data_IF_343450404993
#
_entry.id   IF_343450404993
#
_cell.length_a   1.000
_cell.length_b   1.000
_cell.length_c   1.000
_cell.angle_alpha   90.00
_cell.angle_beta   90.00
_cell.angle_gamma   90.00
#
_symmetry.space_group_name_H-M   'P 1'
#
loop_
_entity.id
_entity.type
_entity.pdbx_description
1 polymer ?
#
# COMPACT_ATOMS: atom_id res chain seq x y z
N UNK A 1 5.03 -9.09 -25.46
CA UNK A 1 4.59 -8.81 -24.22
C UNK A 1 3.07 -7.67 -24.26
N UNK A 2 2.00 -7.21 -24.27
CA UNK A 2 1.45 -6.30 -23.88
C UNK A 2 0.85 -5.98 -22.43
N UNK A 3 1.35 -4.94 -21.86
CA UNK A 3 1.12 -4.69 -20.12
C UNK A 3 -0.32 -3.97 -20.51
N UNK A 4 -1.54 -4.39 -19.70
CA UNK A 4 -2.59 -3.50 -19.84
C UNK A 4 -2.21 -2.01 -19.21
N UNK A 5 -3.13 -0.57 -20.03
CA UNK A 5 -2.45 0.30 -19.05
C UNK A 5 -2.62 0.29 -17.47
N UNK A 6 -1.79 1.53 -16.70
CA UNK A 6 -2.18 1.40 -15.54
C UNK A 6 -2.80 2.62 -15.40
N UNK A 7 -4.04 2.24 -15.19
CA UNK A 7 -5.20 3.17 -15.55
C UNK A 7 -5.24 4.29 -14.43
N UNK A 8 -4.80 3.58 -13.13
CA UNK A 8 -4.84 4.95 -11.57
C UNK A 8 -3.70 5.70 -11.77
N UNK A 9 -2.78 5.23 -12.22
CA UNK A 9 -1.04 6.06 -12.29
C UNK A 9 -0.95 6.96 -13.41
N UNK A 10 -1.95 6.51 -15.00
CA UNK A 10 -2.03 7.67 -15.49
C UNK A 10 -3.25 8.59 -15.11
N UNK A 11 -4.06 7.94 -14.65
CA UNK A 11 -5.20 9.45 -14.15
C UNK A 11 -4.69 10.00 -13.03
N UNK A 12 -3.55 9.57 -12.00
CA UNK A 12 -3.07 10.77 -11.21
C UNK A 12 -1.92 11.71 -11.64
N UNK A 13 -1.00 11.10 -12.11
CA UNK A 13 -0.22 11.96 -13.01
C UNK A 13 -0.79 12.96 -13.96
N UNK A 14 -1.57 12.81 -14.80
CA UNK A 14 -2.23 13.66 -15.20
C UNK A 14 -3.26 14.72 -15.20
N UNK A 15 -3.03 15.07 -13.36
CA UNK A 15 -3.58 15.82 -12.90
C UNK A 15 -2.82 16.72 -11.60
N UNK A 16 -1.86 15.67 -11.06
CA UNK A 16 -0.83 15.84 -10.17
C UNK A 16 0.66 16.72 -10.75
N UNK A 17 0.80 16.39 -12.14
CA UNK A 17 1.62 16.99 -12.59
C UNK A 17 1.42 18.15 -13.67
N UNK A 18 -0.02 18.76 -13.57
CA UNK A 18 -0.41 19.81 -14.56
C UNK A 18 0.03 20.63 -14.32
N UNK A 19 0.66 21.87 -15.00
CA UNK A 19 0.78 23.19 -14.47
C UNK A 19 -1.07 24.20 -14.94
N UNK A 20 -1.07 24.45 -13.91
CA UNK A 20 -1.04 24.24 -12.18
C UNK A 20 -1.42 23.31 -11.81
N UNK A 21 -0.43 22.36 -11.28
CA UNK A 21 -1.15 21.11 -10.43
C UNK A 21 -2.66 20.90 -9.66
N UNK A 22 -3.01 20.29 -9.24
CA UNK A 22 -4.88 19.95 -9.04
C UNK A 22 -4.66 20.21 -7.60
N UNK A 23 -5.57 21.58 -7.10
CA UNK A 23 -5.56 22.07 -5.72
C UNK A 23 -5.62 20.81 -4.63
N UNK A 24 -6.84 20.14 -4.39
CA UNK A 24 -6.79 18.56 -3.89
C UNK A 24 -6.34 17.51 -4.34
N UNK A 25 -5.37 17.00 -4.44
CA UNK A 25 -5.34 14.95 -4.40
C UNK A 25 -6.03 14.65 -3.42
N UNK A 26 -7.21 14.01 -3.29
CA UNK A 26 -7.51 13.09 -2.75
C UNK A 26 -7.76 11.73 -3.27
N UNK A 27 -6.88 11.75 -4.56
CA UNK A 27 -6.64 10.22 -4.82
C UNK A 27 -4.98 9.44 -4.64
N UNK A 28 -4.31 10.66 -4.49
CA UNK A 28 -3.17 9.73 -3.42
C UNK A 28 -3.54 9.05 -2.22
N UNK A 29 -2.74 7.47 -1.96
CA UNK A 29 -2.69 6.95 -1.10
C UNK A 29 -2.03 7.05 -0.10
N UNK A 30 -1.31 8.77 0.10
CA UNK A 30 -0.04 8.96 0.78
C UNK A 30 -0.67 9.67 1.93
N UNK A 31 0.06 10.23 2.85
CA UNK A 31 -0.30 11.41 4.31
C UNK A 31 0.41 12.87 3.47
N UNK A 32 0.21 13.62 4.56
CA UNK A 32 0.96 14.93 4.97
C UNK A 32 2.45 14.85 3.86
N UNK A 33 2.97 15.72 2.92
CA UNK A 33 4.24 16.23 2.39
C UNK A 33 5.28 16.19 3.53
N UNK A 34 6.32 16.06 3.66
CA UNK A 34 7.68 15.84 4.46
C UNK A 34 8.57 16.64 3.48
N UNK A 35 9.06 17.82 3.82
CA UNK A 35 10.77 18.48 3.32
C UNK A 35 11.76 17.23 4.07
N UNK A 36 12.82 17.36 3.53
CA UNK A 36 14.35 16.54 3.67
C UNK A 36 14.53 17.27 5.27
N UNK A 37 14.51 19.00 5.20
CA UNK A 37 14.41 19.58 6.55
C UNK A 37 13.90 19.21 7.43
N UNK A 38 11.97 19.00 7.46
CA UNK A 38 11.61 18.61 8.47
C UNK A 38 11.75 17.41 8.79
N UNK A 39 11.97 16.48 8.32
CA UNK A 39 13.09 15.15 8.53
C UNK A 39 13.60 14.63 9.47
N UNK A 40 14.92 15.60 8.90
CA UNK A 40 16.07 15.84 9.43
C UNK A 40 15.90 16.12 11.01
N UNK A 41 15.20 17.26 11.10
CA UNK A 41 14.65 17.66 12.36
C UNK A 41 14.00 16.87 13.16
N UNK A 42 13.24 15.97 12.83
CA UNK A 42 12.53 15.18 14.31
C UNK A 42 13.27 14.34 14.95
N UNK A 43 14.86 14.85 15.13
CA UNK A 43 15.71 13.96 16.08
C UNK A 43 17.17 14.29 15.66
N UNK A 44 17.83 13.68 16.74
CA UNK A 44 19.80 14.34 16.62
C UNK A 44 19.78 12.72 17.11
N UNK A 45 21.16 12.34 16.62
CA UNK A 45 22.24 13.20 15.60
C UNK A 45 21.29 13.23 14.40
N UNK A 46 21.31 14.21 13.36
CA UNK A 46 20.92 14.32 12.46
C UNK A 46 21.41 13.32 11.27
N UNK A 47 21.25 12.92 10.03
CA UNK A 47 22.07 11.94 9.29
C UNK A 47 22.75 12.96 8.94
N UNK A 48 24.30 12.25 8.85
CA UNK A 48 25.36 13.07 7.96
C UNK A 48 24.84 13.22 6.65
N UNK A 49 24.69 13.66 5.86
CA UNK A 49 24.18 13.42 4.29
C UNK A 49 25.50 13.92 3.62
N UNK A 50 26.32 15.15 4.20
CA UNK A 50 26.99 15.75 3.40
C UNK A 50 28.37 15.00 3.28
N UNK A 51 28.93 13.94 3.98
CA UNK A 51 30.33 13.29 4.10
C UNK A 51 29.88 11.74 3.60
N UNK A 52 28.35 11.59 3.54
CA UNK A 52 28.26 10.39 2.50
C UNK A 52 28.93 9.72 1.77
N UNK A 53 29.50 8.69 1.29
CA UNK A 53 30.28 8.46 0.18
C UNK A 53 29.24 7.75 -1.30
N UNK A 54 29.39 8.31 -2.49
CA UNK A 54 28.42 8.33 -3.36
C UNK A 54 28.43 7.00 -3.66
N UNK A 55 29.05 5.68 -3.46
CA UNK A 55 29.31 4.05 -3.32
C UNK A 55 28.05 3.09 -4.03
N UNK A 56 28.07 2.25 -4.04
CA UNK A 56 26.84 1.83 -3.83
C UNK A 56 26.88 0.62 -2.51
N UNK A 57 25.32 0.99 -1.96
CA UNK A 57 25.48 0.09 -0.94
C UNK A 57 25.75 -1.43 -1.09
N UNK A 58 25.33 -1.99 0.30
CA UNK A 58 25.37 -3.80 0.30
C UNK A 58 23.72 -3.86 -0.29
N UNK A 59 24.19 -5.05 -1.38
CA UNK A 59 23.33 -5.58 -2.12
C UNK A 59 21.56 -5.99 -1.43
N UNK A 60 22.01 -6.17 -0.38
CA UNK A 60 20.66 -6.67 0.78
C UNK A 60 20.22 -4.94 1.58
N UNK A 61 21.20 -4.26 1.70
CA UNK A 61 20.81 -2.86 2.29
C UNK A 61 21.87 -2.78 3.57
N UNK A 62 21.78 -1.98 4.09
CA UNK A 62 22.80 -1.53 5.72
C UNK A 62 22.09 -2.31 6.58
N UNK A 63 23.16 -2.83 7.52
CA UNK A 63 22.94 -3.03 9.35
C UNK A 63 21.97 -2.18 9.49
N UNK A 64 22.56 -0.98 9.45
CA UNK A 64 22.05 0.13 10.60
C UNK A 64 20.06 -0.11 10.09
N UNK A 65 19.68 0.13 8.59
CA UNK A 65 18.69 -0.13 8.12
C UNK A 65 18.09 -1.31 8.49
N UNK A 66 18.53 -2.48 8.41
CA UNK A 66 18.03 -4.28 8.36
C UNK A 66 17.35 -4.10 10.20
N UNK A 67 18.28 -3.32 11.21
CA UNK A 67 17.96 -3.02 12.58
C UNK A 67 16.69 -2.18 12.91
N UNK A 68 17.11 -1.09 12.01
CA UNK A 68 15.47 -0.04 12.55
C UNK A 68 14.15 -0.97 11.86
N UNK A 69 14.18 -1.66 10.70
CA UNK A 69 13.22 -2.12 9.86
C UNK A 69 12.45 -3.41 10.76
N UNK A 70 13.77 -4.02 11.30
CA UNK A 70 13.33 -5.25 12.47
C UNK A 70 12.63 -5.07 13.52
N UNK A 71 13.46 -3.58 14.28
CA UNK A 71 12.83 -3.34 15.08
C UNK A 71 11.08 -2.47 14.97
N UNK A 72 11.20 -2.19 13.71
CA UNK A 72 9.71 -1.84 13.55
C UNK A 72 8.53 -3.11 13.08
N UNK A 73 9.20 -4.21 12.81
CA UNK A 73 8.54 -5.33 12.58
C UNK A 73 8.29 -6.26 13.52
N UNK A 74 9.27 -6.09 14.77
CA UNK A 74 9.49 -6.86 15.78
C UNK A 74 9.88 -8.45 15.47
N UNK A 75 11.04 -8.23 14.31
CA UNK A 75 11.70 -9.80 13.91
C UNK A 75 13.29 -9.78 13.90
N UNK A 76 14.22 -10.50 13.65
CA UNK A 76 15.40 -10.75 13.11
C UNK A 76 15.59 -10.25 12.21
N UNK A 77 17.23 -8.91 12.41
CA UNK A 77 17.29 -8.31 11.59
C UNK A 77 17.83 -8.78 9.81
N UNK A 78 18.37 -9.73 10.00
CA UNK A 78 18.79 -11.07 9.09
C UNK A 78 18.11 -11.03 8.32
N UNK A 79 16.27 -11.06 8.79
CA UNK A 79 15.66 -11.29 7.87
C UNK A 79 15.10 -10.86 6.41
N UNK A 80 15.57 -9.37 6.76
CA UNK A 80 15.23 -8.12 6.03
C UNK A 80 16.18 -8.13 5.02
N UNK A 81 15.70 -8.01 3.83
CA UNK A 81 16.14 -7.54 2.34
C UNK A 81 15.54 -6.39 1.92
N UNK A 82 16.26 -5.10 1.89
CA UNK A 82 15.99 -4.12 1.45
C UNK A 82 15.46 -3.75 -0.22
N UNK A 83 14.78 -3.07 -0.11
CA UNK A 83 14.33 -2.83 -2.07
C UNK A 83 13.99 -1.60 -2.08
N UNK A 84 13.89 -1.45 -3.56
CA UNK A 84 12.96 0.06 -4.28
C UNK A 84 11.97 0.54 -4.25
N UNK A 85 11.24 0.50 -2.80
CA UNK A 85 9.93 0.48 -2.67
C UNK A 85 9.47 -0.93 -2.37
N UNK A 86 7.94 -1.30 -1.97
CA UNK A 86 6.75 -2.55 -1.93
C UNK A 86 7.26 -2.79 -3.32
N UNK A 87 7.50 -2.54 -4.24
CA UNK A 87 7.13 -2.59 -5.73
C UNK A 87 8.14 -3.35 -6.06
N UNK A 88 9.17 -3.54 -5.94
CA UNK A 88 10.13 -4.00 -6.31
C UNK A 88 10.45 -5.20 -5.45
N UNK A 89 10.15 -5.20 -4.22
CA UNK A 89 9.97 -6.51 -3.49
C UNK A 89 8.77 -7.32 -4.14
N UNK A 90 7.64 -7.13 -4.57
CA UNK A 90 6.87 -7.56 -4.87
C UNK A 90 6.78 -8.12 -6.36
N UNK A 91 7.79 -7.31 -7.22
CA UNK A 91 8.16 -7.83 -8.54
C UNK A 91 9.17 -9.27 -8.56
N UNK A 92 10.23 -8.90 -7.62
CA UNK A 92 11.32 -9.84 -6.91
C UNK A 92 11.02 -10.88 -6.82
N UNK A 93 9.74 -10.74 -5.90
CA UNK A 93 8.99 -12.20 -5.64
C UNK A 93 8.48 -13.00 -6.58
N UNK A 94 7.53 -12.15 -7.20
CA UNK A 94 6.79 -12.90 -8.31
C UNK A 94 7.21 -13.87 -9.53
N UNK A 95 8.49 -12.87 -9.86
CA UNK A 95 9.82 -13.45 -10.82
C UNK A 95 9.86 -14.64 -10.51
N UNK A 96 10.72 -14.82 -8.63
CA UNK A 96 10.93 -16.01 -8.17
C UNK A 96 9.81 -16.87 -8.21
N UNK A 97 8.94 -17.17 -8.00
CA UNK A 97 7.76 -17.72 -7.93
C UNK A 97 7.26 -18.02 -9.21
N UNK A 98 7.50 -17.82 -10.66
CA UNK A 98 7.22 -17.84 -11.95
C UNK A 98 7.55 -19.57 -11.83
N UNK A 99 6.58 -20.23 -12.81
CA UNK A 99 6.50 -21.40 -12.85
C UNK A 99 5.63 -21.38 -14.38
N UNK A 100 5.90 -22.66 -14.92
CA UNK A 100 4.59 -22.90 -16.34
C UNK A 100 3.18 -22.92 -15.94
N UNK A 101 2.41 -23.07 -16.42
CA UNK A 101 0.57 -22.82 -16.10
C UNK A 101 0.46 -22.25 -14.50
N UNK A 102 1.39 -21.71 -13.66
CA UNK A 102 1.29 -21.01 -12.50
C UNK A 102 0.69 -19.66 -12.72
N UNK A 103 -0.21 -19.63 -11.52
CA UNK A 103 -0.89 -18.46 -10.77
C UNK A 103 -0.85 -17.58 -9.90
N UNK A 104 -1.42 -16.65 -9.39
CA UNK A 104 -1.48 -15.70 -8.37
C UNK A 104 -2.84 -15.34 -7.88
N UNK A 105 -2.99 -16.03 -6.68
CA UNK A 105 -4.66 -15.34 -5.78
C UNK A 105 -4.15 -14.09 -5.41
N UNK A 106 -5.34 -13.58 -5.67
CA UNK A 106 -5.01 -11.75 -5.57
C UNK A 106 -6.22 -11.44 -4.63
N UNK A 107 -6.41 -10.41 -4.26
CA UNK A 107 -7.72 -9.65 -3.82
C UNK A 107 -8.86 -9.16 -4.66
N UNK A 108 -9.99 -8.61 -4.63
CA UNK A 108 -10.57 -7.84 -5.70
C UNK A 108 -11.90 -7.19 -5.10
N UNK A 109 -12.23 -6.17 -5.07
CA UNK A 109 -11.00 -5.31 -5.11
C UNK A 109 -9.53 -5.65 -5.16
N UNK A 110 -8.53 -4.52 -5.63
CA UNK A 110 -7.04 -4.83 -5.42
C UNK A 110 -6.28 -3.57 -5.98
N UNK A 111 -5.25 -3.51 -4.86
CA UNK A 111 -3.87 -2.48 -6.29
C UNK A 111 -3.88 -3.11 -7.58
N UNK A 112 -4.21 -2.27 -8.13
CA UNK A 112 -4.01 -2.73 -9.62
C UNK A 112 -2.54 -3.81 -10.13
N UNK A 113 -1.30 -2.51 -9.55
CA UNK A 113 -0.27 -3.34 -9.82
C UNK A 113 0.05 -4.86 -9.60
N UNK A 114 -0.90 -5.42 -8.71
CA UNK A 114 -0.81 -7.08 -8.79
C UNK A 114 -0.95 -7.82 -9.78
N UNK A 115 -1.84 -7.43 -10.20
CA UNK A 115 -2.46 -8.08 -11.81
C UNK A 115 -1.44 -7.71 -12.55
N UNK A 116 -1.03 -6.89 -12.84
CA UNK A 116 0.14 -6.61 -13.76
C UNK A 116 1.35 -7.00 -14.01
N UNK A 117 2.41 -7.05 -12.47
CA UNK A 117 3.03 -8.07 -12.07
C UNK A 117 3.42 -9.03 -11.88
N UNK A 118 2.35 -10.03 -11.70
CA UNK A 118 1.96 -11.31 -11.98
C UNK A 118 1.71 -11.62 -13.86
N UNK A 119 1.57 -10.94 -14.70
CA UNK A 119 1.44 -10.71 -15.92
C UNK A 119 2.47 -10.65 -16.18
N UNK A 120 3.25 -9.62 -16.01
CA UNK A 120 4.63 -9.69 -16.35
C UNK A 120 5.72 -10.93 -16.11
N UNK A 121 5.55 -11.30 -15.42
CA UNK A 121 6.26 -12.43 -15.17
C UNK A 121 5.20 -13.94 -15.40
N UNK A 122 4.04 -13.50 -16.23
CA UNK A 122 3.65 -14.68 -17.41
C UNK A 122 2.98 -15.67 -15.89
N UNK A 123 2.34 -15.57 -14.92
CA UNK A 123 1.62 -15.40 -13.84
C UNK A 123 -0.07 -15.81 -14.05
N UNK A 124 -0.77 -16.74 -13.94
CA UNK A 124 -2.22 -16.42 -14.48
C UNK A 124 -2.79 -15.65 -12.76
N UNK A 125 -3.72 -14.79 -13.28
CA UNK A 125 -4.51 -14.03 -11.95
C UNK A 125 -5.62 -14.97 -11.59
N UNK A 126 -6.04 -15.20 -10.21
CA UNK A 126 -7.26 -15.64 -9.37
C UNK A 126 -7.45 -14.64 -8.87
N UNK A 127 -8.49 -14.03 -8.49
CA UNK A 127 -9.29 -13.18 -7.36
C UNK A 127 -10.32 -14.03 -6.31
N UNK A 128 -10.15 -13.78 -5.34
CA UNK A 128 -10.66 -13.60 -3.81
C UNK A 128 -11.67 -12.63 -3.69
N UNK A 129 -12.93 -12.62 -3.59
CA UNK A 129 -14.01 -11.69 -3.75
C UNK A 129 -13.96 -10.44 -1.99
N UNK A 130 -13.65 -9.33 -2.21
CA UNK A 130 -13.90 -8.88 -1.22
C UNK A 130 -15.13 -7.62 -1.27
N UNK A 131 -16.50 -8.45 -0.63
CA UNK A 131 -17.61 -7.61 -0.95
C UNK A 131 -17.96 -6.36 -0.04
N UNK A 132 -18.47 -5.53 -0.61
CA UNK A 132 -19.01 -4.72 0.22
C UNK A 132 -20.29 -4.70 0.92
N UNK A 133 -21.00 -6.00 0.70
CA UNK A 133 -22.21 -6.55 1.83
C UNK A 133 -21.42 -6.66 2.68
N UNK A 134 -20.42 -7.60 2.89
CA UNK A 134 -19.73 -7.71 4.34
C UNK A 134 -18.69 -6.73 4.43
N UNK A 135 -18.71 -5.52 4.52
CA UNK A 135 -17.54 -4.65 4.32
C UNK A 135 -16.46 -5.23 4.22
N UNK A 136 -16.43 -5.61 3.18
CA UNK A 136 -15.17 -5.91 2.48
C UNK A 136 -14.24 -6.77 3.47
N UNK A 137 -14.60 -7.32 4.05
CA UNK A 137 -14.21 -8.55 4.83
C UNK A 137 -13.22 -9.37 4.43
N UNK A 138 -11.70 -9.58 4.98
CA UNK A 138 -11.21 -10.42 4.68
C UNK A 138 -10.61 -11.94 5.46
N UNK A 139 -11.56 -12.70 4.74
CA UNK A 139 -11.32 -14.00 5.27
C UNK A 139 -10.88 -15.06 5.14
N UNK A 140 -9.82 -15.75 5.79
CA UNK A 140 -8.97 -16.67 5.18
C UNK A 140 -9.67 -18.17 4.51
N UNK A 141 -10.94 -18.38 4.34
CA UNK A 141 -11.75 -19.15 3.88
C UNK A 141 -12.04 -18.98 2.24
N UNK A 142 -12.37 -17.51 2.03
CA UNK A 142 -12.57 -16.95 0.67
C UNK A 142 -10.91 -16.91 0.01
N UNK A 143 -9.73 -16.78 0.66
CA UNK A 143 -8.76 -16.83 0.15
C UNK A 143 -7.89 -17.86 -0.67
N UNK A 144 -8.70 -18.88 0.63
CA UNK A 144 -8.21 -20.39 0.31
C UNK A 144 -9.32 -21.41 -0.50
N UNK A 145 -10.06 -20.44 -0.90
CA UNK A 145 -11.35 -21.21 -1.86
C UNK A 145 -10.80 -20.67 -3.34
N UNK A 146 -9.97 -19.70 -3.75
CA UNK A 146 -9.18 -19.31 -4.95
C UNK A 146 -8.00 -19.90 -5.24
N UNK A 147 -7.69 -20.77 -4.43
CA UNK A 147 -6.65 -21.74 -4.58
C UNK A 147 -6.47 -22.60 -5.26
N UNK A 148 -5.42 -23.01 -5.81
CA UNK A 148 -5.62 -24.64 -7.00
C UNK A 148 -4.03 -25.30 -6.85
N UNK A 149 -3.91 -26.14 -7.39
CA UNK A 149 -2.70 -27.07 -7.34
C UNK A 149 -1.65 -25.70 -8.33
N UNK A 150 -1.97 -25.23 -9.07
CA UNK A 150 -1.32 -24.25 -9.61
C UNK A 150 -1.19 -22.54 -9.45
N UNK A 151 -1.66 -22.95 -8.07
CA UNK A 151 -0.97 -21.39 -7.25
C UNK A 151 0.74 -21.60 -6.87
N UNK A 152 1.12 -20.37 -7.60
CA UNK A 152 2.10 -19.98 -7.00
C UNK A 152 2.88 -19.16 -6.15
N UNK A 153 1.80 -18.61 -5.40
CA UNK A 153 1.63 -17.33 -4.02
C UNK A 153 0.43 -16.80 -4.07
N UNK A 154 -0.03 -16.29 -2.89
CA UNK A 154 -1.48 -15.66 -2.70
C UNK A 154 -1.09 -14.41 -2.12
N UNK A 155 -1.38 -13.37 -2.65
CA UNK A 155 -1.12 -11.84 -1.76
C UNK A 155 -2.36 -11.58 -1.11
N UNK A 156 -1.91 -10.87 0.08
CA UNK A 156 -2.83 -10.23 0.85
C UNK A 156 -2.45 -8.59 1.32
N UNK A 157 -3.48 -8.03 1.16
CA UNK A 157 -3.05 -6.38 1.33
C UNK A 157 -3.69 -6.18 3.01
N UNK A 158 -3.22 -6.13 3.98
CA UNK A 158 -3.82 -5.59 4.78
C UNK A 158 -2.57 -4.26 6.16
N UNK A 159 -3.44 -3.37 6.28
CA UNK A 159 -4.79 -2.50 5.70
C UNK A 159 -4.78 -2.92 3.86
N UNK A 160 -5.97 -3.05 3.24
CA UNK A 160 -6.29 -3.13 2.36
C UNK A 160 -6.51 -1.53 1.45
N UNK A 161 -5.94 -1.69 0.36
CA UNK A 161 -5.76 -0.80 -0.65
C UNK A 161 -6.69 -1.17 -2.08
N UNK A 162 -7.94 -0.63 -2.16
CA UNK A 162 -8.66 0.64 -2.14
C UNK A 162 -9.37 1.02 -0.77
N UNK A 163 -9.96 -0.34 -0.03
CA UNK A 163 -11.17 -0.37 0.87
C UNK A 163 -10.59 -0.41 2.30
N UNK A 164 -9.38 -0.12 3.09
CA UNK A 164 -9.21 0.34 4.42
C UNK A 164 -9.63 -0.76 5.52
N UNK A 165 -10.18 -2.03 4.78
CA UNK A 165 -10.56 -3.51 5.42
C UNK A 165 -8.98 -4.24 6.08
N UNK A 166 -9.28 -4.78 7.14
CA UNK A 166 -7.89 -5.37 7.99
C UNK A 166 -8.29 -6.55 8.33
N UNK A 167 -7.23 -7.35 7.50
CA UNK A 167 -7.40 -8.95 7.90
C UNK A 167 -7.07 -9.36 9.20
N UNK A 168 -7.76 -9.79 9.88
CA UNK A 168 -7.51 -9.84 11.66
C UNK A 168 -6.34 -11.32 11.71
N UNK A 169 -5.76 -11.21 12.88
CA UNK A 169 -4.28 -12.05 12.82
C UNK A 169 -4.47 -13.70 12.92
N UNK A 170 -5.76 -13.43 13.90
CA UNK A 170 -6.11 -14.70 13.57
C UNK A 170 -6.69 -15.54 12.17
N UNK A 171 -7.19 -14.79 11.71
CA UNK A 171 -7.72 -14.63 9.62
C UNK A 171 -6.13 -15.37 9.31
N UNK A 172 -5.27 -14.51 9.39
CA UNK A 172 -3.55 -14.23 8.70
C UNK A 172 -3.13 -15.90 9.39
N UNK A 173 -2.92 -16.08 10.27
CA UNK A 173 -2.89 -17.28 10.98
C UNK A 173 -3.04 -18.57 10.43
N UNK A 174 -4.04 -18.81 10.30
CA UNK A 174 -5.45 -19.65 9.96
C UNK A 174 -4.88 -19.81 8.40
N UNK A 175 -4.37 -18.57 7.49
CA UNK A 175 -4.33 -18.86 6.01
C UNK A 175 -2.55 -19.48 6.12
N UNK A 176 -1.70 -18.53 6.53
CA UNK A 176 -0.41 -18.92 6.38
C UNK A 176 -0.15 -20.57 7.23
N UNK A 177 -0.63 -20.90 8.04
CA UNK A 177 -1.09 -22.41 7.99
C UNK A 177 -1.19 -23.38 7.14
N UNK A 178 -2.52 -22.59 6.57
CA UNK A 178 -3.01 -23.95 5.46
C UNK A 178 -2.25 -23.61 3.95
N UNK A 179 -1.77 -22.52 4.11
CA UNK A 179 -0.62 -22.29 2.72
C UNK A 179 0.40 -23.04 3.01
N UNK A 180 1.26 -23.05 4.07
CA UNK A 180 2.00 -23.78 4.29
C UNK A 180 1.92 -25.41 4.38
N UNK A 181 0.72 -25.71 4.47
CA UNK A 181 0.60 -27.43 3.98
C UNK A 181 0.28 -27.72 3.20
N UNK A 182 0.50 -26.87 2.12
CA UNK A 182 0.40 -26.90 0.70
C UNK A 182 1.72 -26.23 -0.28
N UNK A 183 2.21 -26.04 0.47
CA UNK A 183 3.66 -25.45 -0.22
C UNK A 183 3.71 -24.21 -0.63
N UNK A 184 2.55 -23.22 -0.41
CA UNK A 184 2.20 -22.22 -1.27
C UNK A 184 2.33 -20.93 -0.20
N UNK A 185 3.58 -20.18 -1.00
CA UNK A 185 3.46 -18.72 0.18
C UNK A 185 2.97 -17.87 0.59
N UNK A 186 2.82 -17.14 1.16
CA UNK A 186 1.57 -16.35 1.60
C UNK A 186 2.61 -14.73 1.74
N UNK A 187 2.36 -14.06 0.69
CA UNK A 187 2.61 -12.88 0.30
C UNK A 187 1.76 -11.55 1.49
N UNK A 188 2.22 -11.09 2.09
CA UNK A 188 1.49 -9.95 3.01
C UNK A 188 2.26 -8.58 2.43
N UNK A 189 1.32 -7.63 2.13
CA UNK A 189 1.66 -6.42 1.81
C UNK A 189 0.83 -5.56 2.90
N UNK A 190 1.88 -4.83 3.70
CA UNK A 190 2.18 -3.91 5.16
C UNK A 190 2.34 -3.05 4.61
N UNK A 191 2.26 -2.12 3.78
CA UNK A 191 2.32 -0.41 2.99
C UNK A 191 1.89 0.63 4.39
N UNK A 192 0.50 -0.21 4.58
CA UNK A 192 -0.08 0.53 5.63
C UNK A 192 0.47 0.20 6.92
N UNK A 193 0.97 -0.83 7.69
CA UNK A 193 1.19 -1.18 8.88
C UNK A 193 1.92 0.01 9.38
N UNK A 194 1.66 0.49 10.53
CA UNK A 194 0.94 0.19 11.70
C UNK A 194 -0.59 1.10 11.58
N UNK A 195 -0.86 1.76 10.62
CA UNK A 195 -1.99 2.82 10.59
C UNK A 195 -3.64 1.87 10.70
N UNK A 196 -4.10 1.80 12.09
CA UNK A 196 -4.90 1.27 12.42
C UNK A 196 -6.22 2.27 12.92
N UNK A 197 -7.69 2.44 12.71
CA UNK A 197 -8.66 2.91 13.01
C UNK A 197 -9.41 2.10 14.05
N UNK A 198 -8.71 1.09 15.17
CA UNK A 198 -9.53 0.29 16.18
C UNK A 198 -8.41 -0.49 16.59
N UNK A 199 -9.03 -1.99 16.78
CA UNK A 199 -8.01 -2.49 17.60
C UNK A 199 -6.37 -2.72 16.63
N UNK A 200 -5.12 -2.57 17.08
CA UNK A 200 -4.26 -2.61 16.43
C UNK A 200 -3.70 -4.22 16.04
N UNK A 201 -3.03 -4.76 15.01
CA UNK A 201 -2.99 -5.70 14.71
C UNK A 201 -1.07 -6.22 14.54
N UNK A 202 -0.40 -6.41 15.37
CA UNK A 202 1.01 -6.98 14.97
C UNK A 202 1.14 -7.21 13.69
N UNK A 203 2.60 -7.05 13.62
CA UNK A 203 3.52 -7.50 11.91
C UNK A 203 2.92 -8.87 11.34
N UNK A 204 2.66 -9.15 10.20
CA UNK A 204 2.61 -10.64 9.97
C UNK A 204 4.13 -11.04 9.60
N UNK A 205 5.09 -10.26 9.60
CA UNK A 205 6.35 -10.87 9.31
C UNK A 205 6.72 -11.93 10.85
N UNK A 206 6.33 -11.97 12.11
CA UNK A 206 6.30 -13.14 12.95
C UNK A 206 5.84 -14.41 12.57
N UNK A 207 5.11 -14.30 11.53
CA UNK A 207 4.33 -16.14 11.42
C UNK A 207 5.17 -16.63 10.27
N UNK A 208 5.04 -18.05 10.51
CA UNK A 208 5.69 -18.89 9.55
C UNK A 208 5.39 -18.99 8.10
N UNK A 209 5.52 -19.22 7.12
CA UNK A 209 5.82 -19.30 5.71
C UNK A 209 4.52 -17.88 5.21
N UNK A 210 4.83 -16.81 5.85
CA UNK A 210 4.82 -15.50 5.38
C UNK A 210 6.28 -14.64 4.89
N UNK A 211 5.58 -14.13 3.44
CA UNK A 211 6.83 -12.85 3.39
C UNK A 211 6.33 -11.31 3.22
N UNK A 212 6.90 -10.54 4.06
CA UNK A 212 6.21 -9.41 4.54
C UNK A 212 6.84 -8.53 3.14
N UNK A 213 5.91 -7.50 2.75
CA UNK A 213 6.35 -6.39 1.66
C UNK A 213 6.07 -5.31 2.62
N UNK A 214 7.07 -4.09 2.48
CA UNK A 214 6.61 -2.74 3.22
C UNK A 214 7.56 -1.84 2.37
N UNK A 215 7.38 -0.59 2.43
CA UNK A 215 7.76 0.49 2.27
C UNK A 215 7.30 1.49 3.45
N UNK A 216 8.23 2.48 2.83
CA UNK A 216 8.03 4.14 3.90
C UNK A 216 7.19 5.17 2.97
N UNK A 217 6.61 4.73 1.88
CA UNK A 217 5.66 6.14 0.95
C UNK A 217 4.28 5.73 1.75
N UNK A 218 3.55 4.90 2.37
CA UNK A 218 2.51 5.07 2.29
C UNK A 218 2.26 5.31 4.76
N UNK A 219 1.90 4.28 5.53
CA UNK A 219 2.64 4.65 6.61
C UNK A 219 3.15 5.76 7.10
N UNK A 220 4.33 5.58 6.55
CA UNK A 220 5.37 7.15 6.80
C UNK A 220 5.34 8.19 5.71
N UNK A 221 4.39 8.18 4.60
CA UNK A 221 4.32 9.50 3.50
C UNK A 221 5.62 10.08 3.67
N UNK A 222 6.40 9.47 3.29
CA UNK A 222 8.20 9.17 2.45
C UNK A 222 8.26 8.08 1.29
N UNK A 223 7.28 8.70 -0.02
CA UNK A 223 7.46 8.23 -1.02
C UNK A 223 8.50 8.29 -1.95
N UNK A 224 8.96 9.67 -1.42
CA UNK A 224 10.64 10.57 -2.24
C UNK A 224 11.88 9.51 -1.98
N UNK A 225 11.56 8.97 -0.74
CA UNK A 225 12.98 7.72 -0.56
C UNK A 225 13.19 6.72 -1.12
N UNK A 226 12.49 6.10 -2.06
CA UNK A 226 11.73 5.36 -2.63
C UNK A 226 12.63 4.13 -1.70
N UNK A 227 12.31 3.67 -0.42
CA UNK A 227 13.32 2.63 -0.10
C UNK A 227 12.01 1.66 0.82
N UNK A 228 12.39 0.75 0.46
CA UNK A 228 11.10 -0.13 0.94
C UNK A 228 11.83 -1.47 1.19
N UNK A 229 11.31 -2.82 1.65
CA UNK A 229 11.97 -3.79 2.23
C UNK A 229 10.98 -5.41 1.98
N UNK A 230 11.29 -6.86 1.99
CA UNK A 230 10.85 -7.85 2.13
C UNK A 230 11.53 -8.37 3.29
N UNK A 231 10.67 -9.01 4.03
CA UNK A 231 10.83 -9.93 5.08
C UNK A 231 10.59 -11.26 5.07
N UNK A 232 11.37 -11.69 5.49
CA UNK A 232 11.13 -13.67 4.80
C UNK A 232 11.87 -14.27 6.23
N UNK A 233 11.67 -15.22 6.87
CA UNK A 233 12.75 -16.11 7.67
C UNK A 233 13.12 -17.00 7.02
N UNK A 234 12.81 -17.22 6.04
CA UNK A 234 13.43 -18.59 4.44
C UNK A 234 14.73 -17.60 4.24
N UNK A 235 16.19 -18.22 5.05
CA UNK A 235 17.12 -18.17 4.29
C UNK A 235 17.69 -18.24 3.07
N UNK A 236 17.21 -19.50 2.25
CA UNK A 236 17.53 -19.88 0.82
C UNK A 236 16.77 -18.84 -0.01
N UNK A 237 15.39 -18.56 0.50
CA UNK A 237 14.66 -17.67 -0.37
C UNK A 237 15.09 -15.93 -0.31
N UNK A 238 15.64 -15.59 0.95
CA UNK A 238 15.94 -14.42 0.96
C UNK A 238 17.19 -14.38 0.09
N UNK A 239 18.13 -15.15 -0.10
CA UNK A 239 19.63 -15.55 -0.32
C UNK A 239 18.95 -15.56 -1.74
N UNK A 240 18.37 -16.01 -3.08
CA UNK A 240 17.33 -16.38 -4.24
C UNK A 240 17.24 -14.55 -4.53
N UNK A 241 16.42 -14.00 -3.51
CA UNK A 241 16.00 -12.49 -3.56
C UNK A 241 16.65 -11.58 -3.61
N UNK A 242 18.29 -11.92 -2.76
CA UNK A 242 19.03 -10.56 -3.01
C UNK A 242 19.92 -10.94 -4.21
N UNK A 243 19.83 -12.21 -4.64
CA UNK A 243 20.77 -12.48 -6.48
C UNK A 243 19.94 -11.73 -7.10
N UNK A 244 18.54 -12.13 -7.21
CA UNK A 244 17.65 -11.44 -8.64
C UNK A 244 18.00 -10.37 -8.06
N UNK A 245 17.65 -9.23 -6.98
CA UNK A 245 17.83 -8.08 -6.72
C UNK A 245 19.04 -7.29 -7.79
N UNK A 246 20.32 -8.22 -8.03
CA UNK A 246 21.47 -7.91 -8.71
C UNK A 246 20.76 -7.60 -10.01
N UNK A 247 19.92 -7.84 -10.76
CA UNK A 247 19.29 -7.62 -11.96
C UNK A 247 18.43 -6.62 -12.12
N UNK A 248 17.83 -6.10 -10.31
CA UNK A 248 16.98 -5.20 -11.01
C UNK A 248 17.36 -3.63 -10.48
N UNK A 249 17.95 -3.52 -8.99
CA UNK A 249 18.54 -1.72 -8.95
C UNK A 249 20.14 -2.28 -8.62
N UNK A 250 20.62 -3.55 -8.54
CA UNK A 250 21.71 -3.64 -7.64
C UNK A 250 21.74 -3.12 -6.33
N UNK A 251 21.60 -1.69 -5.88
CA UNK A 251 21.66 -1.93 -4.55
C UNK A 251 20.87 -1.03 -4.15
N UNK A 252 20.83 0.06 -3.07
CA UNK A 252 19.72 1.18 -2.51
C UNK A 252 20.53 2.29 -2.48
N UNK A 253 20.11 3.25 -2.15
CA UNK A 253 20.88 4.94 -2.09
C UNK A 253 21.73 4.65 -0.85
N UNK A 254 22.80 5.23 -0.68
CA UNK A 254 23.66 4.86 0.43
C UNK A 254 22.70 6.32 1.23
N UNK A 255 22.57 7.45 0.75
CA UNK A 255 22.04 8.41 1.14
C UNK A 255 20.34 8.20 1.75
N UNK A 256 19.39 7.94 0.84
CA UNK A 256 17.75 7.39 1.08
C UNK A 256 18.28 6.01 2.13
N UNK A 257 19.20 5.48 2.59
CA UNK A 257 19.22 4.53 3.50
C UNK A 257 19.85 5.16 4.84
N UNK A 258 20.21 6.19 5.23
CA UNK A 258 20.82 6.95 6.07
C UNK A 258 19.24 7.78 6.44
N UNK A 259 18.73 8.50 5.34
CA UNK A 259 17.77 9.16 5.52
C UNK A 259 16.17 8.12 6.42
N UNK A 260 15.87 7.12 5.30
CA UNK A 260 15.16 5.72 5.72
C UNK A 260 15.36 5.35 7.56
N UNK A 261 16.57 4.98 8.08
CA UNK A 261 17.20 5.37 9.19
C UNK A 261 16.81 5.77 10.17
N UNK A 262 16.66 6.98 9.83
CA UNK A 262 16.69 8.39 10.53
C UNK A 262 15.09 8.37 10.64
N UNK A 263 14.22 8.51 9.60
CA UNK A 263 12.60 7.77 10.12
C UNK A 263 12.00 7.20 10.72
N UNK A 264 12.64 6.00 10.44
CA UNK A 264 12.22 4.57 11.31
C UNK A 264 12.82 4.78 12.79
N UNK A 265 13.76 5.27 13.32
CA UNK A 265 13.93 6.02 14.53
C UNK A 265 13.69 6.97 15.14
N UNK A 266 12.25 7.82 14.24
CA UNK A 266 11.52 8.78 14.51
C UNK A 266 9.90 8.44 14.21
N UNK A 267 9.86 7.19 13.72
CA UNK A 267 8.72 7.02 13.23
C UNK A 267 7.04 7.09 14.22
N UNK A 268 7.11 7.39 15.40
CA UNK A 268 6.15 7.66 16.52
C UNK A 268 5.71 8.83 15.76
N UNK A 269 6.60 10.02 15.56
CA UNK A 269 6.44 11.44 15.30
C UNK A 269 5.54 11.53 14.06
N UNK A 270 6.02 10.91 13.13
CA UNK A 270 5.52 10.40 12.23
C UNK A 270 4.45 9.75 12.10
N UNK A 271 3.81 8.39 12.40
CA UNK A 271 2.88 8.02 12.46
C UNK A 271 1.66 8.83 13.11
N UNK A 272 1.99 9.59 14.37
CA UNK A 272 1.69 10.52 15.30
C UNK A 272 0.78 11.72 14.00
N UNK A 273 1.76 12.26 13.65
CA UNK A 273 1.15 13.34 12.60
C UNK A 273 0.51 13.14 11.30
N UNK A 274 0.59 11.50 11.42
CA UNK A 274 -0.49 11.04 10.09
C UNK A 274 -1.54 10.55 10.66
N UNK A 275 -1.53 9.90 12.17
CA UNK A 275 -2.37 9.43 12.54
C UNK A 275 -4.15 10.01 12.96
N UNK A 276 -3.46 11.32 13.65
CA UNK A 276 -4.00 12.23 13.59
C UNK A 276 -4.84 13.09 12.92
N UNK A 277 -4.05 13.54 11.43
CA UNK A 277 -4.89 13.92 10.19
C UNK A 277 -5.88 12.83 9.69
N UNK A 278 -5.60 11.70 9.36
CA UNK A 278 -6.29 10.79 9.23
C UNK A 278 -7.43 10.56 9.62
N UNK A 279 -7.49 10.47 11.51
CA UNK A 279 -8.61 10.17 12.13
C UNK A 279 -9.32 11.27 12.09
N UNK A 280 -9.21 12.36 12.12
CA UNK A 280 -10.12 13.38 11.50
C UNK A 280 -10.52 13.74 10.51
N UNK A 281 -10.18 13.38 9.63
CA UNK A 281 -10.58 13.30 8.10
C UNK A 281 -11.52 12.18 7.96
N UNK A 282 -11.11 11.15 8.78
CA UNK A 282 -12.40 10.39 8.54
C UNK A 282 -13.79 10.56 9.22
N UNK A 283 -13.81 11.06 10.10
CA UNK A 283 -15.13 12.07 10.71
C UNK A 283 -15.89 12.93 9.41
N UNK A 284 -14.88 13.53 8.92
CA UNK A 284 -15.01 14.47 7.93
C UNK A 284 -15.78 13.81 6.62
N UNK A 285 -14.76 12.78 6.14
CA UNK A 285 -15.75 11.69 5.15
C UNK A 285 -17.43 11.05 5.76
N UNK A 286 -17.08 10.73 6.53
CA UNK A 286 -18.36 10.14 7.84
C UNK A 286 -19.51 11.11 7.16
N UNK A 287 -19.68 12.64 7.63
CA UNK A 287 -20.38 13.66 7.75
C UNK A 287 -20.86 13.21 6.34
N UNK A 288 -19.84 13.45 5.37
CA UNK A 288 -19.69 14.35 3.78
C UNK A 288 -20.88 12.95 3.41
N UNK A 289 -20.14 11.25 3.29
CA UNK A 289 -21.40 10.28 3.08
C UNK A 289 -22.66 10.50 3.99
N UNK A 290 -23.10 10.69 4.96
CA UNK A 290 -24.32 11.00 5.36
C UNK A 290 -25.36 12.12 5.32
N UNK A 291 -24.15 13.13 4.82
CA UNK A 291 -24.86 14.33 4.15
C UNK A 291 -25.22 13.72 2.61
N UNK A 292 -24.76 12.98 2.27
CA UNK A 292 -25.25 12.63 0.69
C UNK A 292 -26.72 12.06 0.05
N UNK A 293 -27.49 12.23 1.38
CA UNK A 293 -28.91 11.71 1.33
C UNK A 293 -29.49 10.41 0.32
N UNK A 294 -28.11 9.71 0.88
CA UNK A 294 -28.07 8.07 -0.14
C UNK A 294 -27.36 8.22 -1.18
N UNK A 295 -26.95 8.56 -1.85
CA UNK A 295 -26.69 8.79 -3.14
C UNK A 295 -25.00 8.12 -3.03
N UNK A 296 -24.14 8.32 -1.66
CA UNK A 296 -22.98 7.55 -1.35
C UNK A 296 -23.35 6.80 -0.92
N UNK A 297 -23.34 5.30 -0.20
CA UNK A 297 -22.51 4.58 0.76
C UNK A 297 -21.21 3.83 0.61
N UNK A 298 -20.58 3.46 1.91
CA UNK A 298 -19.32 3.38 2.05
C UNK A 298 -19.59 1.98 3.27
N UNK A 299 -18.16 1.22 3.28
CA UNK A 299 -17.16 0.81 4.87
C UNK A 299 -16.66 1.61 5.03
N UNK A 300 -16.77 1.82 6.55
CA UNK A 300 -15.80 3.02 7.21
C UNK A 300 -14.48 2.54 6.96
N UNK A 301 -13.45 2.69 6.78
CA UNK A 301 -11.80 1.94 6.91
C UNK A 301 -11.27 1.40 8.58
N UNK A 302 -11.14 0.11 8.70
CA UNK A 302 -10.44 0.12 10.22
C UNK A 302 -8.67 0.14 9.78
N UNK A 303 -8.21 0.83 8.51
CA UNK A 303 -6.86 1.00 8.75
C UNK A 303 -6.50 1.88 7.32
N UNK A 304 -5.48 2.13 7.09
CA UNK A 304 -4.32 2.44 5.84
C UNK A 304 -4.89 3.84 5.89
N UNK A 305 -4.74 4.31 4.51
CA UNK A 305 -4.91 5.69 4.02
C UNK A 305 -5.96 6.07 3.01
N UNK A 306 -6.88 5.18 2.89
CA UNK A 306 -7.84 5.52 1.61
C UNK A 306 -8.98 4.70 2.23
N UNK A 307 -10.22 4.82 1.21
CA UNK A 307 -11.62 4.34 1.35
C UNK A 307 -12.33 4.11 0.10
N UNK A 308 -13.09 3.33 0.05
CA UNK A 308 -13.58 2.92 -1.25
C UNK A 308 -15.42 3.55 -1.34
N UNK A 309 -15.67 4.29 -1.21
CA UNK A 309 -17.12 4.70 -1.26
C UNK A 309 -18.07 4.10 -3.22
N UNK A 310 -18.91 4.06 -2.67
CA UNK A 310 -19.86 3.70 -4.00
C UNK A 310 -20.89 4.72 -4.30
N UNK A 311 -21.46 5.06 -5.41
CA UNK A 311 -22.83 4.62 -5.57
C UNK A 311 -24.20 4.37 -5.86
N UNK A 312 -24.80 4.15 -4.21
CA UNK A 312 -25.84 3.11 -4.12
C UNK A 312 -26.65 2.97 -5.45
N UNK A 313 -27.23 4.28 -6.73
CA UNK A 313 -27.67 3.46 -7.48
C UNK A 313 -27.00 2.34 -8.46
N UNK A 314 -25.78 2.22 -8.91
CA UNK A 314 -24.46 1.61 -8.97
C UNK A 314 -24.01 2.51 -10.57
N UNK A 315 -24.20 3.77 -10.72
CA UNK A 315 -24.02 4.70 -11.90
C UNK A 315 -22.32 4.50 -11.99
N UNK A 316 -21.77 4.81 -13.18
CA UNK A 316 -20.48 4.91 -13.52
C UNK A 316 -19.75 6.29 -12.53
N UNK A 317 -18.91 5.73 -12.07
CA UNK A 317 -17.98 7.05 -11.38
C UNK A 317 -17.37 7.67 -11.77
N UNK A 318 -16.85 7.41 -13.19
CA UNK A 318 -15.81 8.23 -13.70
C UNK A 318 -15.98 9.33 -13.93
N UNK A 319 -17.44 9.68 -14.42
CA UNK A 319 -17.66 11.05 -15.53
C UNK A 319 -17.51 12.41 -13.68
N UNK A 320 -18.15 11.58 -12.75
CA UNK A 320 -17.96 12.39 -11.52
C UNK A 320 -16.79 12.97 -11.14
N UNK A 321 -15.95 11.79 -10.91
CA UNK A 321 -14.35 12.03 -10.61
C UNK A 321 -13.57 12.96 -11.30
N UNK A 322 -14.11 12.94 -13.15
CA UNK A 322 -13.58 13.89 -14.41
C UNK A 322 -14.61 15.62 -13.87
N UNK A 323 -15.84 15.38 -13.40
CA UNK A 323 -16.32 16.96 -12.97
C UNK A 323 -15.96 17.28 -11.62
N UNK A 324 -15.46 16.79 -10.90
CA UNK A 324 -14.56 17.08 -9.26
C UNK A 324 -13.55 17.84 -9.85
N UNK A 325 -12.30 16.86 -10.74
CA UNK A 325 -11.39 16.90 -10.95
C UNK A 325 -11.07 18.51 -11.66
N UNK A 326 -12.10 18.78 -12.89
CA UNK A 326 -12.78 20.09 -13.17
C UNK A 326 -12.76 21.16 -12.15
N UNK A 327 -13.09 20.84 -10.97
CA UNK A 327 -13.47 21.73 -9.68
C UNK A 327 -12.21 21.78 -8.83
N UNK A 328 -10.84 21.52 -9.08
CA UNK A 328 -9.79 21.04 -8.52
C UNK A 328 -9.76 19.66 -7.72
N UNK A 329 -10.67 19.09 -7.19
CA UNK A 329 -10.67 18.30 -6.28
C UNK A 329 -10.09 17.02 -7.31
N UNK A 330 -8.96 16.24 -7.20
CA UNK A 330 -8.85 14.58 -7.55
C UNK A 330 -9.25 13.51 -6.58
N UNK A 331 -9.65 12.84 -7.36
CA UNK A 331 -10.35 11.03 -6.27
C UNK A 331 -10.43 10.41 -7.80
N UNK A 332 -9.84 9.27 -6.98
CA UNK A 332 -9.60 8.20 -8.30
C UNK A 332 -11.19 7.30 -8.60
N UNK A 333 -11.20 6.97 -10.06
CA UNK A 333 -12.33 6.44 -10.28
C UNK A 333 -12.35 5.37 -10.41
N UNK A 334 -13.11 4.79 -9.78
CA UNK A 334 -13.55 3.17 -9.09
C UNK A 334 -13.11 1.93 -10.59
N UNK A 335 -12.71 2.28 -11.45
CA UNK A 335 -12.64 1.32 -13.13
C UNK A 335 -11.38 1.46 -12.89
N UNK A 336 -10.22 2.25 -12.25
CA UNK A 336 -9.02 1.97 -12.09
C UNK A 336 -8.88 0.38 -11.01
N UNK A 337 -10.04 0.10 -10.26
CA UNK A 337 -9.47 -0.60 -9.67
C UNK A 337 -10.66 -2.18 -10.14
N UNK A 338 -11.39 -1.78 -11.42
CA UNK A 338 -12.44 -2.64 -11.89
C UNK A 338 -13.69 -2.64 -11.18
N UNK A 339 -13.92 -1.78 -10.38
CA UNK A 339 -15.37 -1.86 -9.65
C UNK A 339 -15.48 -0.07 -10.26
N UNK A 340 -16.64 -0.09 -11.09
CA UNK A 340 -17.08 1.36 -11.76
C UNK A 340 -17.92 2.28 -11.27
N UNK A 341 -18.77 1.75 -10.62
CA UNK A 341 -19.58 2.54 -9.32
C UNK A 341 -18.56 2.60 -8.33
N UNK A 342 -17.72 2.63 -7.66
CA UNK A 342 -16.69 2.75 -6.55
C UNK A 342 -16.09 4.43 -7.20
N UNK A 343 -15.20 4.57 -5.93
CA UNK A 343 -14.66 5.74 -5.82
C UNK A 343 -13.08 5.65 -5.24
N UNK A 344 -12.40 5.52 -5.32
CA UNK A 344 -11.32 5.66 -4.01
C UNK A 344 -11.01 7.53 -3.87
N UNK A 345 -10.82 7.50 -2.55
CA UNK A 345 -10.67 8.96 -1.38
C UNK A 345 -10.10 8.57 -0.65
N UNK A 346 -8.39 9.23 -0.77
CA UNK A 346 -7.12 9.03 0.40
C UNK A 346 -7.96 10.52 1.45
N UNK A 347 -7.94 9.42 2.66
CA UNK A 347 -8.27 11.26 4.08
C UNK A 347 -7.45 10.78 4.84
N UNK A 348 -5.62 10.46 4.33
CA UNK A 348 -4.61 11.05 5.46
C UNK A 348 -4.14 12.05 4.90
N UNK A 349 -4.86 13.14 3.88
CA UNK A 349 -4.02 14.20 3.68
C UNK A 349 -4.33 15.62 4.84
N UNK A 350 -3.61 16.87 4.85
CA UNK A 350 -3.49 17.59 5.65
C UNK A 350 -4.67 18.24 5.86
N UNK A 351 -5.74 18.34 6.93
CA UNK A 351 -6.75 18.64 7.32
C UNK A 351 -7.39 19.41 6.79
N UNK A 352 -6.88 20.93 6.40
CA UNK A 352 -7.14 21.92 6.24
C UNK A 352 -7.53 21.96 4.23
N UNK A 353 -6.59 21.23 3.87
CA UNK A 353 -6.80 20.73 2.34
C UNK A 353 -8.30 19.62 2.23
N UNK A 354 -8.40 18.66 3.40
CA UNK A 354 -9.08 17.56 3.34
C UNK A 354 -10.71 18.17 2.82
N UNK A 355 -10.83 19.05 4.92
CA UNK A 355 -11.68 19.89 4.80
C UNK A 355 -12.80 20.48 3.39
N UNK A 356 -11.39 21.02 3.00
CA UNK A 356 -12.17 22.08 1.52
C UNK A 356 -12.49 21.24 0.57
N UNK A 357 -12.06 20.33 0.45
CA UNK A 357 -12.04 19.06 -0.80
C UNK A 357 -13.42 18.84 -0.22
N UNK A 358 -13.48 18.52 0.47
CA UNK A 358 -15.12 17.87 0.79
C UNK A 358 -16.21 18.78 0.68
N UNK A 359 -15.88 19.80 0.78
CA UNK A 359 -17.20 20.95 0.75
C UNK A 359 -17.68 21.02 -0.29
N UNK A 360 -16.46 21.06 -1.56
CA UNK A 360 -16.33 20.87 -3.18
C UNK A 360 -17.18 19.24 -3.52
N UNK A 361 -16.70 18.40 -2.64
CA UNK A 361 -17.24 17.11 -3.54
C UNK A 361 -18.88 17.09 -3.00
N UNK A 362 -19.25 17.63 -1.84
CA UNK A 362 -20.74 17.60 -1.30
C UNK A 362 -21.78 18.32 -2.11
N UNK A 363 -21.03 20.17 -2.53
CA UNK A 363 -21.60 20.89 -3.86
C UNK A 363 -21.63 20.07 -5.21
N UNK A 364 -21.12 18.98 -5.25
CA UNK A 364 -21.10 18.52 -6.39
C UNK A 364 -21.75 17.14 -6.81
N UNK A 365 -22.15 16.38 -5.28
CA UNK A 365 -23.21 15.25 -5.03
C UNK A 365 -24.48 16.08 -4.99
N UNK A 366 -25.13 17.13 -4.60
CA UNK A 366 -26.29 18.13 -4.94
C UNK A 366 -26.89 18.58 -6.59
N UNK A 367 -25.93 18.18 -7.31
CA UNK A 367 -26.30 18.07 -8.59
C UNK A 367 -26.68 16.73 -9.37
#
# INVERSE_FOLDING_TARGET
>A
MHLPPFLLDQWISKYDFAEPPIAYNLASSTGPRWSVEELIRLGAPPPDLATSILSYAPPAGSRKLHEAVAEFHGVDPDWVVMTTGASEALSIFLCLSNRPGGNVVVPDPAYPAYAAMAQLWRLGIRGYRLSAAVDFAQNAGEVLAAVDPDTAAVIVNTPHNPTGSVMAAEQLTRLSASLADRGVPLVVDEVYHPLYFGPTQPSAAGLGNIVVTSDLSKAMSLPGLRTGWLIDSDAARRARIVNARGYFTISGSPQLELLATHALRHRDKILARLQTAAARNLDVLAALIAGSGGVLSWSRPRGGTTSFPWFTDGRNSRPFCEALAAAGVLVAPGDCFGHASHMRIGFAQQETHFQAAAQLIARALER
#
